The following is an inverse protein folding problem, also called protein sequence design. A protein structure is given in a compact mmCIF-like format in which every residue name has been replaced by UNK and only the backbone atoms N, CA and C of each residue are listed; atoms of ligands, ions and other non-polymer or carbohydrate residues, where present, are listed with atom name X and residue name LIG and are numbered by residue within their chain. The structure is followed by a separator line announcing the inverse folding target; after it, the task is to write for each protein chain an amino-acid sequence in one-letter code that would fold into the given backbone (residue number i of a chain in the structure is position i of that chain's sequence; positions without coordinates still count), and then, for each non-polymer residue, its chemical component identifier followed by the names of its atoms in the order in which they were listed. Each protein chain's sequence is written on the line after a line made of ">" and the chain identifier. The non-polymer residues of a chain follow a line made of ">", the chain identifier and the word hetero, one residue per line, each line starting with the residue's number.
data_IF_224166240193
#
_entry.id   IF_224166240193
#
_cell.length_a   1.000
_cell.length_b   1.000
_cell.length_c   1.000
_cell.angle_alpha   90.00
_cell.angle_beta   90.00
_cell.angle_gamma   90.00
#
_symmetry.space_group_name_H-M   'P 1'
#
loop_
_entity.id
_entity.type
_entity.pdbx_description
1 polymer ?
#
# COMPACT_ATOMS: atom_id res chain seq x y z
N UNK A 1 16.48 -8.91 30.21
CA UNK A 1 17.07 -8.01 28.85
C UNK A 1 15.86 -9.10 28.03
N UNK A 2 15.44 -7.46 27.47
CA UNK A 2 14.36 -7.65 25.96
C UNK A 2 15.08 -8.12 25.06
N UNK A 3 14.24 -9.37 24.26
CA UNK A 3 14.80 -9.55 22.90
C UNK A 3 15.48 -8.36 22.06
N UNK A 4 16.55 -8.61 21.11
CA UNK A 4 16.92 -7.13 20.38
C UNK A 4 16.24 -7.59 19.32
N UNK A 5 15.24 -6.65 18.59
CA UNK A 5 14.56 -6.59 17.60
C UNK A 5 15.48 -5.32 16.16
N UNK A 6 15.44 -6.27 15.35
CA UNK A 6 15.98 -5.21 14.04
C UNK A 6 14.96 -4.96 12.95
N UNK A 7 14.67 -3.59 12.62
CA UNK A 7 14.13 -3.57 11.62
C UNK A 7 14.25 -2.73 10.67
N UNK A 8 13.99 -3.09 9.10
CA UNK A 8 14.52 -2.40 8.09
C UNK A 8 13.38 -1.74 7.24
N UNK A 9 13.31 -1.01 7.15
CA UNK A 9 12.09 -0.75 6.86
C UNK A 9 11.96 1.34 6.27
N UNK A 10 11.03 1.71 5.43
CA UNK A 10 10.76 3.08 4.87
C UNK A 10 10.64 4.15 5.65
N UNK A 11 10.68 4.08 6.80
CA UNK A 11 10.02 4.14 7.94
C UNK A 11 9.98 6.51 7.75
N UNK A 12 10.51 6.88 7.31
CA UNK A 12 11.23 8.24 6.81
C UNK A 12 10.52 8.97 5.35
N UNK A 13 10.15 7.74 4.74
CA UNK A 13 9.41 8.38 3.62
C UNK A 13 7.67 8.33 3.22
N UNK A 14 7.23 9.62 2.12
CA UNK A 14 6.03 9.59 2.37
C UNK A 14 5.21 8.70 0.91
N UNK A 15 5.33 7.17 1.47
CA UNK A 15 4.76 6.35 0.88
C UNK A 15 4.01 5.51 1.60
N UNK A 16 2.78 4.57 0.67
CA UNK A 16 1.87 3.59 1.20
C UNK A 16 2.93 2.89 2.31
N UNK A 17 3.95 2.22 1.68
CA UNK A 17 5.36 1.51 2.44
C UNK A 17 5.04 2.14 3.50
N UNK A 18 5.71 4.04 3.93
CA UNK A 18 6.23 4.33 4.79
C UNK A 18 5.08 4.09 5.83
N UNK A 19 3.78 4.84 5.58
CA UNK A 19 3.06 4.86 6.38
C UNK A 19 2.78 3.26 6.78
N UNK A 20 2.47 2.43 6.01
CA UNK A 20 2.13 0.96 6.52
C UNK A 20 3.27 0.15 7.72
N UNK A 21 4.80 0.68 7.46
CA UNK A 21 5.77 0.97 8.36
C UNK A 21 5.70 1.43 9.52
N UNK A 22 5.31 2.77 9.42
CA UNK A 22 5.31 3.25 11.11
C UNK A 22 3.81 2.85 11.28
N UNK A 23 2.30 2.63 11.14
CA UNK A 23 1.80 1.58 11.28
C UNK A 23 2.60 0.59 12.57
N UNK A 24 2.76 -0.73 12.09
CA UNK A 24 3.28 -1.70 12.51
C UNK A 24 4.51 -1.04 13.83
N UNK A 25 5.09 -0.90 13.11
CA UNK A 25 6.53 -0.56 13.80
C UNK A 25 5.88 0.66 15.50
N UNK A 26 5.20 1.52 15.43
CA UNK A 26 4.22 1.64 16.43
C UNK A 26 3.79 0.51 17.49
N UNK A 27 3.08 -0.55 16.81
CA UNK A 27 2.40 -0.86 17.45
C UNK A 27 3.49 -2.23 18.01
N UNK A 28 4.39 -2.33 17.56
CA UNK A 28 5.46 -2.88 18.27
C UNK A 28 6.39 -2.12 19.17
N UNK A 29 6.54 -0.89 19.17
CA UNK A 29 6.56 -0.20 20.45
C UNK A 29 5.98 -0.16 21.29
N UNK A 30 4.64 -0.26 21.27
CA UNK A 30 3.28 0.08 22.10
C UNK A 30 3.60 -1.17 22.90
N UNK A 31 3.95 -2.68 22.09
CA UNK A 31 4.30 -3.74 23.09
C UNK A 31 5.33 -3.78 24.28
N UNK A 32 6.02 -3.08 24.10
CA UNK A 32 7.01 -3.06 24.98
C UNK A 32 7.65 -4.67 24.68
N UNK A 33 8.05 -5.08 24.08
CA UNK A 33 8.44 -6.27 24.77
C UNK A 33 9.88 -6.69 24.05
N UNK A 34 10.27 -5.66 23.32
CA UNK A 34 11.72 -5.69 22.71
C UNK A 34 12.57 -4.47 22.88
N UNK A 35 13.68 -4.41 22.59
CA UNK A 35 14.77 -4.10 22.14
C UNK A 35 14.79 -3.53 21.04
N UNK A 36 14.00 -1.94 20.30
CA UNK A 36 14.24 -2.10 19.10
C UNK A 36 15.23 -1.11 18.19
N UNK A 37 15.78 -1.57 17.40
CA UNK A 37 16.37 -0.37 16.76
C UNK A 37 15.84 -0.26 15.22
N UNK A 38 15.54 0.62 14.50
CA UNK A 38 15.34 0.92 13.21
C UNK A 38 16.55 1.30 12.21
N UNK A 39 16.56 0.89 10.83
CA UNK A 39 17.15 1.04 9.76
C UNK A 39 15.91 1.83 8.66
N UNK A 40 16.50 2.79 8.97
CA UNK A 40 15.43 3.42 7.30
C UNK A 40 15.71 3.52 6.30
N UNK A 41 15.47 2.95 4.77
CA UNK A 41 15.27 2.69 3.85
C UNK A 41 15.48 3.61 2.73
N UNK A 42 15.63 4.00 1.71
CA UNK A 42 14.93 5.07 0.94
C UNK A 42 13.34 4.00 0.08
N UNK A 43 12.70 4.51 -0.65
CA UNK A 43 11.57 4.15 -1.58
C UNK A 43 11.34 4.76 -2.26
N UNK A 44 12.43 3.84 -3.54
CA UNK A 44 12.58 4.97 -4.76
C UNK A 44 12.54 6.42 -4.57
N UNK A 45 12.08 7.61 -5.12
CA UNK A 45 12.36 8.91 -5.19
C UNK A 45 11.60 9.31 -4.42
N UNK A 46 10.63 8.90 -3.17
CA UNK A 46 9.92 9.66 -2.36
C UNK A 46 10.46 10.43 -1.44
N UNK A 47 9.58 11.43 -1.19
CA UNK A 47 10.15 12.21 -0.29
C UNK A 47 10.57 11.73 1.20
N UNK A 48 11.68 11.78 2.01
CA UNK A 48 12.09 11.45 3.13
C UNK A 48 11.57 12.66 4.16
N UNK A 49 10.21 12.68 4.07
CA UNK A 49 10.02 13.68 5.04
C UNK A 49 8.37 13.01 5.68
N UNK A 50 8.40 11.36 5.72
CA UNK A 50 7.34 10.78 6.18
C UNK A 50 6.85 11.30 7.97
N UNK A 51 8.08 11.13 8.37
CA UNK A 51 7.84 11.48 10.15
C UNK A 51 7.52 12.93 10.64
N UNK A 52 6.15 13.12 11.23
CA UNK A 52 6.04 14.02 12.10
C UNK A 52 6.45 14.42 13.22
N UNK A 53 7.13 15.50 13.54
CA UNK A 53 7.59 15.94 14.61
C UNK A 53 5.75 16.38 15.50
N UNK A 54 4.97 16.74 15.40
CA UNK A 54 4.24 17.02 15.97
C UNK A 54 3.53 15.49 16.67
N UNK A 55 3.70 14.44 15.87
CA UNK A 55 3.17 13.13 16.32
C UNK A 55 3.79 12.44 17.56
N UNK A 56 3.71 12.23 18.93
CA UNK A 56 4.49 11.42 19.67
C UNK A 56 4.52 10.30 19.14
N UNK A 57 4.22 9.39 18.67
CA UNK A 57 5.07 7.96 18.33
C UNK A 57 5.68 8.07 17.16
N UNK A 58 5.95 9.37 16.40
CA UNK A 58 6.71 9.22 15.57
C UNK A 58 7.94 9.56 15.95
N UNK A 59 7.79 10.55 17.12
CA UNK A 59 9.13 10.97 17.85
C UNK A 59 10.06 9.88 18.42
N UNK A 60 8.73 8.32 18.77
CA UNK A 60 9.30 7.63 19.43
C UNK A 60 10.40 6.19 18.25
N UNK A 61 9.87 6.26 16.79
CA UNK A 61 10.17 5.88 16.62
C UNK A 61 11.91 6.78 16.11
N UNK A 62 11.85 7.76 15.51
CA UNK A 62 12.75 8.75 15.42
C UNK A 62 13.87 8.23 16.70
N UNK A 63 13.55 8.34 17.82
CA UNK A 63 14.29 7.98 18.53
C UNK A 63 15.19 5.97 19.10
N UNK A 64 14.55 5.44 17.92
CA UNK A 64 14.95 4.31 17.49
C UNK A 64 15.61 3.72 16.22
N UNK A 65 16.00 5.28 15.35
CA UNK A 65 16.41 5.38 14.75
C UNK A 65 18.31 4.54 14.65
N UNK A 66 18.77 3.83 13.60
CA UNK A 66 20.06 3.37 13.40
C UNK A 66 21.07 3.88 12.35
N UNK A 67 22.05 4.46 12.70
CA UNK A 67 22.68 4.96 11.63
C UNK A 67 23.75 4.71 11.31
N UNK A 68 24.29 3.48 12.31
CA UNK A 68 25.61 2.79 11.28
C UNK A 68 26.02 2.09 10.71
N UNK A 69 26.82 1.52 9.88
CA UNK A 69 27.15 0.78 9.04
C UNK A 69 27.02 -0.57 9.34
N UNK A 70 27.10 -0.88 10.11
CA UNK A 70 27.15 -2.56 10.67
C UNK A 70 26.22 -2.98 12.02
N UNK A 71 25.81 -4.50 12.11
CA UNK A 71 25.37 -4.50 13.51
C UNK A 71 26.46 -5.49 14.51
N UNK A 72 26.95 -5.41 15.63
CA UNK A 72 28.21 -5.86 16.34
C UNK A 72 27.27 -6.95 16.99
N UNK A 73 25.67 -6.98 16.60
CA UNK A 73 25.24 -8.70 17.80
C UNK A 73 24.20 -8.95 16.80
N UNK A 74 24.23 -9.81 16.67
CA UNK A 74 23.06 -10.92 15.65
C UNK A 74 21.89 -10.35 16.27
N UNK A 75 20.83 -9.82 15.33
CA UNK A 75 19.40 -9.88 15.99
C UNK A 75 18.48 -11.14 16.54
N UNK A 76 17.64 -11.09 17.47
CA UNK A 76 16.67 -11.93 17.98
C UNK A 76 15.77 -12.03 17.01
N UNK A 77 15.29 -11.20 16.57
CA UNK A 77 14.06 -10.82 15.73
C UNK A 77 14.71 -10.00 14.28
N UNK A 78 14.96 -10.30 13.48
CA UNK A 78 14.58 -8.98 12.06
C UNK A 78 13.27 -9.15 11.40
N UNK A 79 12.67 -7.70 10.90
CA UNK A 79 11.82 -7.54 10.27
C UNK A 79 12.32 -6.71 9.08
N UNK A 80 12.09 -7.28 7.78
CA UNK A 80 12.14 -6.23 6.58
C UNK A 80 10.85 -6.03 6.03
N UNK A 81 10.42 -4.85 6.04
CA UNK A 81 9.45 -4.24 5.38
C UNK A 81 9.54 -3.55 4.06
N UNK A 82 9.71 -4.41 2.82
CA UNK A 82 10.08 -3.88 1.52
C UNK A 82 9.44 -4.66 0.19
N UNK A 83 9.96 -4.74 -0.97
CA UNK A 83 9.86 -5.45 -1.70
C UNK A 83 10.74 -7.13 -1.55
N UNK A 84 10.01 -8.33 -1.57
CA UNK A 84 10.96 -9.12 -1.61
C UNK A 84 12.23 -9.96 -2.18
N UNK A 85 12.32 -9.55 -2.92
CA UNK A 85 13.52 -9.47 -3.92
C UNK A 85 14.81 -8.49 -2.67
N UNK A 86 14.63 -7.78 -2.16
CA UNK A 86 15.75 -6.91 -1.60
C UNK A 86 15.33 -7.50 0.23
N UNK A 87 14.86 -8.50 0.60
CA UNK A 87 15.10 -9.10 2.18
C UNK A 87 16.10 -9.81 2.39
N UNK A 88 16.58 -9.17 3.77
CA UNK A 88 18.00 -9.47 4.13
C UNK A 88 17.36 -10.41 5.63
N UNK A 89 17.98 -11.28 5.84
CA UNK A 89 17.92 -12.33 6.77
C UNK A 89 19.40 -12.57 8.11
N UNK A 90 19.63 -11.57 8.25
CA UNK A 90 20.13 -11.22 9.47
C UNK A 90 20.03 -11.44 11.18
N UNK A 91 18.62 -11.73 11.37
CA UNK A 91 18.22 -12.19 12.73
C UNK A 91 18.03 -14.17 12.46
N UNK A 92 18.15 -13.86 13.87
CA UNK A 92 17.99 -15.64 14.36
C UNK A 92 16.74 -15.90 13.45
N UNK A 93 15.58 -14.83 13.61
CA UNK A 93 14.41 -15.13 13.30
C UNK A 93 14.07 -14.20 12.66
N UNK A 94 13.33 -13.91 10.95
CA UNK A 94 13.25 -13.34 10.17
C UNK A 94 12.04 -13.16 9.32
N UNK A 95 11.85 -12.01 9.72
CA UNK A 95 9.85 -11.74 9.28
C UNK A 95 10.01 -11.02 7.97
N UNK A 96 9.57 -11.31 6.79
CA UNK A 96 9.46 -10.18 5.68
C UNK A 96 8.14 -9.82 6.08
N UNK A 97 7.74 -8.38 5.65
CA UNK A 97 6.74 -7.60 5.22
C UNK A 97 6.39 -7.01 4.07
N UNK A 98 5.77 -7.06 3.12
CA UNK A 98 5.08 -6.54 1.76
C UNK A 98 3.67 -6.42 1.70
N UNK A 99 4.02 -5.21 0.56
CA UNK A 99 2.44 -4.92 0.39
C UNK A 99 1.62 -5.51 -0.79
N UNK A 100 2.50 -6.38 -1.14
CA UNK A 100 1.79 -7.48 -1.95
C UNK A 100 1.57 -7.23 -3.69
N UNK A 101 1.12 -7.63 -4.33
CA UNK A 101 1.34 -7.87 -5.66
C UNK A 101 0.29 -7.08 -6.47
N UNK A 102 0.19 -6.75 -7.69
CA UNK A 102 -0.79 -6.06 -8.01
C UNK A 102 -1.32 -6.77 -9.32
N UNK A 103 -0.61 -7.89 -9.84
CA UNK A 103 -0.92 -8.73 -10.59
C UNK A 103 -0.89 -9.96 -10.12
N UNK A 104 -1.37 -11.16 -11.44
CA UNK A 104 -1.73 -12.33 -11.30
C UNK A 104 -0.27 -13.36 -10.94
N UNK A 105 0.87 -13.19 -10.49
CA UNK A 105 1.56 -13.72 -10.91
C UNK A 105 3.46 -12.77 -10.40
N UNK A 106 3.92 -12.92 -9.45
CA UNK A 106 5.34 -12.11 -8.79
C UNK A 106 6.34 -12.30 -9.79
N UNK A 107 7.60 -12.07 -10.06
CA UNK A 107 8.75 -12.26 -10.36
C UNK A 107 9.63 -13.29 -9.51
N UNK A 108 10.19 -14.49 -10.16
CA UNK A 108 11.31 -15.54 -9.71
C UNK A 108 12.24 -15.22 -8.35
N UNK A 109 12.62 -13.88 -8.84
CA UNK A 109 13.43 -12.59 -7.48
C UNK A 109 12.95 -12.87 -6.31
N UNK A 110 11.29 -12.73 -6.74
CA UNK A 110 10.25 -12.05 -5.28
C UNK A 110 10.05 -13.48 -4.51
N UNK A 111 10.12 -14.90 -5.41
CA UNK A 111 10.23 -16.05 -4.39
C UNK A 111 10.96 -16.79 -4.07
N UNK A 112 12.54 -15.96 -4.47
CA UNK A 112 13.82 -16.49 -3.43
C UNK A 112 13.72 -15.45 -2.61
N UNK A 113 13.65 -14.26 -2.90
CA UNK A 113 13.41 -13.65 -1.41
C UNK A 113 12.35 -13.84 -0.42
N UNK A 114 11.28 -14.12 -0.66
CA UNK A 114 10.21 -14.33 0.19
C UNK A 114 10.71 -16.00 1.13
N UNK A 115 11.44 -16.78 0.42
CA UNK A 115 11.90 -18.14 0.96
C UNK A 115 13.23 -17.19 2.16
N UNK A 116 13.81 -16.88 1.85
CA UNK A 116 14.98 -16.10 2.57
C UNK A 116 14.57 -16.13 3.98
N UNK A 117 12.91 -15.80 4.85
CA UNK A 117 12.73 -15.22 5.28
C UNK A 117 12.06 -16.98 6.23
N UNK A 118 11.90 -16.68 7.22
CA UNK A 118 10.72 -17.73 8.25
C UNK A 118 9.35 -17.72 8.08
N UNK A 119 9.42 -16.20 7.72
CA UNK A 119 7.74 -16.32 7.72
C UNK A 119 7.26 -14.96 7.25
N UNK A 120 6.46 -14.50 6.62
CA UNK A 120 5.61 -13.52 5.57
C UNK A 120 4.55 -13.09 5.91
N UNK A 121 4.42 -11.52 5.87
CA UNK A 121 3.21 -11.03 6.26
C UNK A 121 2.84 -10.32 5.15
N UNK A 122 1.52 -10.21 4.87
CA UNK A 122 0.78 -9.52 3.42
C UNK A 122 -0.23 -9.05 3.51
N UNK A 123 -0.85 -8.00 3.00
CA UNK A 123 -1.83 -7.15 3.55
C UNK A 123 -3.30 -7.70 2.88
N UNK A 124 -3.47 -8.40 2.02
CA UNK A 124 -4.39 -9.04 2.13
C UNK A 124 -4.27 -10.59 1.57
N UNK A 125 -5.35 -11.02 1.10
CA UNK A 125 -5.61 -12.45 0.57
C UNK A 125 -5.44 -12.53 -0.60
N UNK A 126 -5.92 -11.75 -1.38
CA UNK A 126 -5.17 -11.27 -3.35
C UNK A 126 -3.26 -11.91 -3.09
N UNK A 127 -2.73 -10.93 -2.29
CA UNK A 127 -1.47 -10.90 -1.69
C UNK A 127 -0.76 -12.59 -1.66
N UNK A 128 -1.08 -12.75 -0.31
CA UNK A 128 -1.22 -14.36 -0.23
C UNK A 128 -1.12 -15.19 -1.62
N UNK A 129 -2.31 -15.56 -2.04
CA UNK A 129 -2.74 -16.39 -2.88
C UNK A 129 -1.66 -16.20 -4.44
N UNK A 130 -1.64 -15.20 -5.04
CA UNK A 130 -0.25 -14.65 -5.75
C UNK A 130 1.01 -15.22 -5.30
N UNK A 131 1.23 -15.05 -4.25
CA UNK A 131 2.36 -15.87 -3.99
C UNK A 131 2.57 -17.21 -3.51
N UNK A 132 1.41 -17.72 -3.12
CA UNK A 132 1.32 -19.18 -3.00
C UNK A 132 0.91 -19.90 -4.12
N UNK A 133 0.84 -19.68 -5.12
CA UNK A 133 0.27 -19.77 -6.56
C UNK A 133 1.48 -19.61 -7.56
N UNK A 134 2.95 -18.59 -7.07
CA UNK A 134 3.48 -18.33 -7.80
C UNK A 134 4.25 -19.42 -8.48
N UNK A 135 4.63 -20.43 -9.13
CA UNK A 135 5.59 -21.66 -9.20
C UNK A 135 6.23 -21.23 -10.71
N UNK A 136 7.35 -21.54 -10.70
CA UNK A 136 8.73 -21.78 -11.34
C UNK A 136 9.30 -22.78 -11.62
N UNK A 137 9.37 -23.23 -13.19
CA UNK A 137 10.01 -24.90 -13.32
C UNK A 137 11.45 -24.35 -13.02
N UNK A 138 12.48 -25.01 -12.19
CA UNK A 138 13.44 -25.00 -12.40
C UNK A 138 14.37 -25.85 -13.70
N UNK A 139 14.91 -25.46 -14.05
CA UNK A 139 16.11 -26.04 -15.18
C UNK A 139 17.42 -25.93 -15.06
N UNK A 140 17.95 -26.82 -15.15
CA UNK A 140 19.73 -27.08 -15.25
C UNK A 140 20.16 -26.64 -16.50
N UNK A 141 21.11 -25.90 -16.16
CA UNK A 141 21.35 -24.64 -17.34
C UNK A 141 22.41 -25.49 -18.83
N UNK A 142 22.72 -26.24 -18.05
CA UNK A 142 23.52 -27.55 -19.02
C UNK A 142 22.42 -27.83 -19.97
N UNK A 143 21.28 -28.63 -19.55
CA UNK A 143 20.49 -29.65 -20.14
C UNK A 143 19.37 -29.45 -20.46
N UNK A 144 19.02 -27.94 -19.83
CA UNK A 144 17.90 -27.68 -20.02
C UNK A 144 16.31 -28.34 -19.56
N UNK A 145 16.53 -29.63 -18.90
CA UNK A 145 15.72 -29.91 -18.28
C UNK A 145 15.27 -29.66 -16.87
N UNK A 146 13.90 -29.81 -16.29
CA UNK A 146 13.53 -29.14 -15.58
C UNK A 146 14.05 -30.48 -14.08
N UNK A 147 14.32 -29.76 -13.31
CA UNK A 147 15.43 -30.35 -12.51
C UNK A 147 14.36 -30.30 -11.23
N UNK A 148 13.14 -29.28 -10.84
CA UNK A 148 12.21 -29.29 -9.82
C UNK A 148 11.64 -27.71 -10.14
N UNK A 149 11.00 -27.17 -8.65
CA UNK A 149 10.12 -26.22 -9.08
C UNK A 149 10.68 -24.72 -8.39
N UNK A 150 10.39 -23.49 -8.33
CA UNK A 150 10.82 -22.50 -7.36
C UNK A 150 9.18 -22.29 -6.79
N UNK A 151 9.11 -22.00 -5.78
CA UNK A 151 8.09 -21.97 -5.20
C UNK A 151 8.21 -21.12 -3.36
N UNK A 152 7.00 -20.43 -3.26
CA UNK A 152 6.85 -20.32 -1.84
C UNK A 152 6.71 -21.18 -1.33
N UNK A 153 7.78 -21.37 0.12
CA UNK A 153 7.95 -22.39 0.76
C UNK A 153 8.02 -21.83 2.47
N UNK A 154 7.45 -20.68 2.48
CA UNK A 154 7.76 -20.34 4.18
C UNK A 154 5.49 -19.48 4.17
N UNK A 155 5.59 -19.91 5.56
CA UNK A 155 4.50 -20.08 5.82
C UNK A 155 4.08 -18.17 5.91
N UNK A 156 2.67 -17.64 4.82
CA UNK A 156 2.17 -16.43 4.54
C UNK A 156 1.26 -16.05 5.64
N UNK A 157 0.95 -15.25 6.51
CA UNK A 157 -0.27 -14.70 6.89
C UNK A 157 -0.60 -13.44 6.47
N UNK A 158 -1.51 -13.07 6.65
CA UNK A 158 -2.25 -12.09 6.33
C UNK A 158 -2.29 -11.05 7.18
N UNK A 159 -2.70 -9.77 7.07
CA UNK A 159 -2.47 -8.86 7.90
C UNK A 159 -3.14 -7.31 7.27
N UNK A 160 -4.38 -7.08 7.15
CA UNK A 160 -4.64 -6.10 6.48
C UNK A 160 -4.02 -4.73 7.08
N UNK A 161 -3.89 -3.65 6.49
CA UNK A 161 -3.65 -2.54 6.42
C UNK A 161 -4.47 -1.68 7.75
N UNK A 162 -4.43 -1.10 8.36
CA UNK A 162 -5.29 -0.41 9.10
C UNK A 162 -5.73 0.57 8.90
N UNK A 163 -7.10 1.32 8.66
CA UNK A 163 -6.77 3.05 8.47
C UNK A 163 -7.64 3.95 9.76
N UNK A 164 -6.78 4.66 10.15
CA UNK A 164 -6.80 5.74 11.13
C UNK A 164 -8.10 6.04 11.22
N UNK A 165 -9.30 5.80 12.01
CA UNK A 165 -10.35 6.27 12.15
C UNK A 165 -10.66 7.21 13.12
N UNK A 166 -9.43 8.32 13.74
CA UNK A 166 -9.95 9.29 14.42
C UNK A 166 -9.71 10.22 13.26
N UNK A 167 -8.57 9.89 12.48
CA UNK A 167 -8.46 10.84 11.14
C UNK A 167 -9.39 10.59 9.85
N UNK A 168 -9.67 9.59 9.31
CA UNK A 168 -10.26 9.33 8.21
C UNK A 168 -11.71 8.88 8.85
N UNK A 169 -12.56 10.05 8.84
CA UNK A 169 -14.12 9.47 9.51
C UNK A 169 -14.66 10.27 8.49
N UNK A 170 -16.20 10.70 8.83
CA UNK A 170 -17.17 11.51 8.29
C UNK A 170 -16.83 12.61 9.27
N UNK A 171 -17.08 14.18 8.40
CA UNK A 171 -16.63 15.16 9.04
C UNK A 171 -17.26 15.90 8.40
N UNK A 172 -17.48 17.35 9.20
CA UNK A 172 -18.33 18.53 8.46
C UNK A 172 -17.34 19.79 8.61
N UNK A 173 -16.20 19.38 9.50
CA UNK A 173 -14.95 20.17 9.06
C UNK A 173 -14.49 20.55 7.65
N UNK A 174 -13.88 21.77 7.89
CA UNK A 174 -13.13 22.40 6.38
C UNK A 174 -11.61 22.58 7.03
N UNK A 175 -10.87 22.70 5.88
CA UNK A 175 -10.12 22.95 5.98
C UNK A 175 -9.47 24.14 4.51
N UNK A 176 -9.22 25.22 5.09
CA UNK A 176 -9.36 25.87 3.95
C UNK A 176 -8.58 26.15 2.85
N UNK A 177 -7.38 25.17 2.49
CA UNK A 177 -6.83 25.06 1.26
C UNK A 177 -7.38 23.81 0.51
N UNK A 178 -7.85 23.32 1.12
CA UNK A 178 -9.01 22.00 0.58
C UNK A 178 -10.28 23.29 -0.07
N UNK A 179 -10.73 23.73 0.40
CA UNK A 179 -12.04 24.36 0.09
C UNK A 179 -11.43 25.52 -0.91
N UNK A 180 -10.33 25.96 -0.95
CA UNK A 180 -9.89 26.87 -2.20
C UNK A 180 -9.59 26.35 -3.44
N UNK A 181 -8.64 24.82 -3.31
CA UNK A 181 -8.57 24.09 -4.31
C UNK A 181 -10.48 23.59 -5.03
N UNK A 182 -11.18 23.28 -4.24
CA UNK A 182 -12.64 22.80 -4.18
C UNK A 182 -13.07 23.59 -5.22
N UNK A 183 -13.35 25.39 -4.90
CA UNK A 183 -13.87 26.11 -5.56
C UNK A 183 -13.29 26.12 -6.42
N UNK A 184 -12.40 26.24 -7.62
CA UNK A 184 -12.17 26.00 -8.82
C UNK A 184 -13.56 24.85 -9.70
N UNK A 185 -13.82 23.87 -9.00
CA UNK A 185 -14.51 22.47 -9.45
C UNK A 185 -16.06 23.02 -9.35
N UNK A 186 -16.39 22.52 -11.07
CA UNK A 186 -17.84 23.47 -10.97
C UNK A 186 -18.59 21.88 -10.58
N UNK A 187 -20.12 22.44 -10.04
CA UNK A 187 -20.46 21.50 -9.98
C UNK A 187 -20.29 20.18 -8.57
N UNK A 188 -20.71 19.26 -8.95
CA UNK A 188 -21.01 17.57 -8.28
C UNK A 188 -19.64 17.02 -8.86
N UNK A 189 -18.70 16.32 -7.74
CA UNK A 189 -17.85 15.57 -8.53
C UNK A 189 -17.57 13.78 -8.19
N UNK A 190 -16.94 13.41 -9.02
CA UNK A 190 -16.22 12.22 -8.48
C UNK A 190 -14.96 12.57 -8.47
N UNK A 191 -14.23 11.16 -7.13
CA UNK A 191 -12.76 12.28 -6.83
C UNK A 191 -12.14 10.69 -7.37
N UNK A 192 -11.20 10.69 -7.55
CA UNK A 192 -10.29 9.49 -7.56
C UNK A 192 -8.85 10.00 -7.06
N UNK A 193 -8.07 9.02 -6.36
CA UNK A 193 -6.96 9.46 -5.67
C UNK A 193 -6.37 8.03 -6.19
N UNK A 194 -4.50 8.12 -6.51
CA UNK A 194 -3.63 7.51 -6.74
C UNK A 194 -2.84 7.78 -7.96
N UNK A 195 -1.56 7.21 -7.80
CA UNK A 195 -0.55 7.32 -8.53
C UNK A 195 -0.78 7.32 -10.21
N UNK A 196 -0.58 7.95 -11.14
CA UNK A 196 -0.93 7.86 -12.88
C UNK A 196 0.61 7.73 -13.20
N UNK A 197 1.26 6.43 -13.27
CA UNK A 197 2.34 5.92 -13.32
C UNK A 197 2.52 5.13 -14.88
N UNK A 198 3.45 4.68 -15.54
CA UNK A 198 3.71 4.51 -17.01
C UNK A 198 2.37 3.35 -17.07
N UNK A 199 2.40 3.79 -18.72
CA UNK A 199 1.65 2.38 -19.47
C UNK A 199 0.88 3.43 -20.65
N UNK A 200 0.44 3.11 -21.82
CA UNK A 200 -0.37 3.45 -22.75
C UNK A 200 -1.75 3.64 -22.39
N UNK A 201 -2.07 4.56 -23.45
CA UNK A 201 -3.94 4.84 -22.82
C UNK A 201 -4.52 3.62 -22.36
N UNK A 202 -4.96 3.65 -21.24
CA UNK A 202 -5.82 2.46 -20.64
C UNK A 202 -5.10 1.57 -20.37
N UNK A 203 -3.80 1.23 -20.10
CA UNK A 203 -2.66 0.28 -19.82
C UNK A 203 -1.55 0.44 -18.66
N UNK A 204 -2.33 1.97 -17.87
CA UNK A 204 -1.66 2.33 -16.59
C UNK A 204 -1.99 1.26 -15.25
N UNK A 205 -1.39 1.19 -14.32
CA UNK A 205 -1.89 0.31 -13.27
C UNK A 205 -2.94 0.32 -12.82
N UNK A 206 -3.22 2.05 -12.30
CA UNK A 206 -4.46 2.65 -11.98
C UNK A 206 -5.50 2.85 -12.59
N UNK A 207 -4.87 2.32 -14.56
CA UNK A 207 -6.15 2.90 -15.26
C UNK A 207 -6.93 4.18 -15.55
N UNK A 208 -5.93 5.43 -14.88
CA UNK A 208 -6.77 7.07 -14.68
C UNK A 208 -7.07 7.23 -16.23
N UNK A 209 -6.26 6.75 -17.20
CA UNK A 209 -6.28 7.79 -18.72
C UNK A 209 -7.92 6.93 -19.16
N UNK A 210 -8.33 5.37 -18.71
CA UNK A 210 -9.35 4.63 -19.21
C UNK A 210 -10.56 5.08 -18.87
N UNK A 211 -10.20 5.71 -17.00
CA UNK A 211 -11.51 6.29 -16.38
C UNK A 211 -11.44 7.66 -16.69
N UNK A 212 -10.59 8.65 -17.34
CA UNK A 212 -11.03 9.45 -18.01
C UNK A 212 -11.55 9.76 -19.45
N UNK A 213 -11.08 8.68 -19.64
CA UNK A 213 -12.00 8.37 -21.11
C UNK A 213 -13.40 8.34 -20.85
N UNK A 214 -13.64 6.81 -20.10
CA UNK A 214 -15.09 6.40 -19.98
C UNK A 214 -15.50 7.62 -19.44
N UNK A 215 -15.14 8.62 -18.07
CA UNK A 215 -16.50 9.23 -18.04
C UNK A 215 -16.58 10.21 -19.05
N UNK A 216 -15.36 11.08 -19.40
CA UNK A 216 -15.89 11.81 -20.94
C UNK A 216 -16.99 11.73 -21.83
N UNK A 217 -17.02 10.37 -22.22
CA UNK A 217 -17.75 9.46 -23.13
C UNK A 217 -18.60 9.68 -22.46
N UNK A 218 -19.12 9.09 -21.30
CA UNK A 218 -20.11 8.88 -20.48
C UNK A 218 -20.94 10.30 -20.30
N UNK A 219 -20.79 11.43 -20.33
CA UNK A 219 -21.07 12.52 -19.73
C UNK A 219 -21.18 13.63 -20.66
N UNK A 220 -20.52 12.89 -22.36
CA UNK A 220 -20.86 14.14 -23.23
C UNK A 220 -22.07 14.54 -23.89
N UNK A 221 -22.47 15.74 -23.90
CA UNK A 221 -23.20 16.51 -25.03
C UNK A 221 -24.69 16.19 -23.78
N UNK A 222 -23.81 16.12 -22.15
CA UNK A 222 -25.04 16.66 -21.28
C UNK A 222 -25.14 17.69 -20.64
N UNK A 223 -26.09 18.11 -20.58
CA UNK A 223 -26.69 19.37 -20.24
C UNK A 223 -26.31 19.30 -18.53
N UNK A 224 -26.76 18.31 -17.90
CA UNK A 224 -26.36 17.86 -16.15
C UNK A 224 -25.43 16.40 -16.15
N UNK A 225 -24.20 17.21 -16.28
CA UNK A 225 -23.19 16.06 -15.54
C UNK A 225 -21.72 16.68 -14.46
N UNK A 226 -21.47 15.68 -13.57
CA UNK A 226 -20.40 15.80 -13.07
C UNK A 226 -19.36 16.40 -13.50
N UNK A 227 -18.25 17.03 -12.54
CA UNK A 227 -17.00 16.66 -12.60
C UNK A 227 -16.31 15.44 -12.39
N UNK A 228 -14.93 15.51 -12.69
CA UNK A 228 -14.19 14.32 -12.39
C UNK A 228 -12.87 15.06 -11.81
N UNK A 229 -12.61 14.54 -10.50
CA UNK A 229 -11.28 15.38 -9.72
C UNK A 229 -10.42 14.68 -9.28
N UNK A 230 -9.12 14.70 -10.20
CA UNK A 230 -8.11 13.55 -9.37
C UNK A 230 -7.05 13.82 -8.94
N UNK A 231 -7.02 13.58 -7.71
CA UNK A 231 -5.33 13.80 -6.67
C UNK A 231 -4.67 12.69 -7.38
N UNK A 232 -3.67 13.27 -8.20
CA UNK A 232 -2.78 12.52 -8.69
C UNK A 232 -1.23 13.17 -8.78
N UNK A 233 -0.34 12.17 -8.86
CA UNK A 233 1.06 12.21 -9.33
C UNK A 233 1.29 11.13 -10.32
N UNK A 234 2.60 11.23 -10.78
CA UNK A 234 3.64 10.37 -11.28
C UNK A 234 4.32 9.64 -10.18
N UNK A 235 5.33 9.77 -10.28
CA UNK A 235 6.53 9.41 -9.21
C UNK A 235 6.92 10.44 -8.42
N UNK A 236 6.63 11.80 -8.66
CA UNK A 236 7.08 12.84 -7.70
C UNK A 236 5.90 14.23 -7.86
N UNK A 237 6.31 15.10 -7.16
CA UNK A 237 5.44 16.14 -7.39
C UNK A 237 6.46 17.59 -8.47
N UNK A 238 6.78 17.10 -8.93
CA UNK A 238 7.81 17.90 -9.55
C UNK A 238 7.20 19.02 -10.51
N UNK A 239 7.63 20.32 -10.90
CA UNK A 239 6.56 20.98 -12.34
C UNK A 239 6.61 19.79 -13.68
N UNK A 240 7.35 19.33 -13.96
CA UNK A 240 7.55 18.16 -14.96
C UNK A 240 6.40 17.04 -14.67
N UNK A 241 6.37 16.57 -13.83
CA UNK A 241 5.65 15.39 -13.52
C UNK A 241 3.87 15.81 -13.60
N UNK A 242 4.00 17.10 -13.21
CA UNK A 242 2.32 18.34 -12.97
C UNK A 242 2.24 18.67 -14.81
N UNK A 243 3.56 18.63 -15.58
CA UNK A 243 3.06 19.22 -17.62
C UNK A 243 2.95 18.04 -17.48
N UNK A 244 3.25 16.49 -17.68
CA UNK A 244 3.05 15.55 -17.98
C UNK A 244 1.70 14.69 -17.92
N UNK A 245 1.21 15.02 -16.42
CA UNK A 245 -0.48 14.76 -16.23
C UNK A 245 -1.52 15.62 -16.96
N UNK A 246 -1.07 16.65 -17.21
CA UNK A 246 -1.67 17.61 -17.76
C UNK A 246 -1.98 17.61 -19.23
N UNK A 247 -0.64 17.11 -19.97
CA UNK A 247 -0.56 16.62 -21.27
C UNK A 247 -1.68 15.40 -21.54
N UNK A 248 -1.33 14.26 -20.63
CA UNK A 248 -2.32 12.94 -20.69
C UNK A 248 -3.49 13.44 -20.52
N UNK A 249 -4.32 14.02 -20.20
CA UNK A 249 -5.41 14.68 -19.65
C UNK A 249 -6.01 15.72 -20.82
N UNK A 250 -4.94 16.07 -21.90
CA UNK A 250 -5.42 16.93 -22.68
C UNK A 250 -5.33 15.69 -24.11
N UNK A 251 -4.50 14.75 -24.50
CA UNK A 251 -4.50 14.05 -25.11
C UNK A 251 -5.39 12.89 -25.29
N UNK A 252 -6.31 12.47 -23.96
CA UNK A 252 -7.12 12.20 -24.03
C UNK A 252 -8.44 12.26 -24.46
N UNK A 253 -8.64 13.59 -23.77
CA UNK A 253 -9.81 15.06 -24.45
C UNK A 253 -9.73 15.24 -26.01
N UNK A 254 -8.34 15.29 -26.46
CA UNK A 254 -8.46 14.98 -28.16
C UNK A 254 -8.77 13.83 -28.84
N UNK A 255 -9.21 12.44 -27.80
CA UNK A 255 -9.56 11.31 -28.66
C UNK A 255 -11.16 11.42 -28.42
N UNK A 256 -11.94 12.52 -27.52
CA UNK A 256 -13.28 12.63 -27.42
C UNK A 256 -14.31 13.46 -28.38
N UNK A 257 -14.99 12.33 -29.52
CA UNK A 257 -15.57 13.19 -30.60
C UNK A 257 -16.56 14.16 -29.98
N UNK A 258 -16.43 15.17 -29.64
CA UNK A 258 -17.04 16.08 -28.73
C UNK A 258 -16.28 17.15 -28.47
N UNK A 259 -16.78 18.89 -28.12
CA UNK A 259 -16.11 19.74 -27.68
C UNK A 259 -16.91 19.88 -26.19
N UNK A 260 -18.10 19.39 -26.04
CA UNK A 260 -18.82 19.49 -24.97
C UNK A 260 -18.66 18.10 -23.77
N UNK A 261 -17.73 18.27 -23.18
CA UNK A 261 -16.99 17.16 -22.65
C UNK A 261 -17.21 18.16 -20.98
N UNK A 262 -17.78 16.74 -19.98
CA UNK A 262 -17.17 17.02 -18.58
C UNK A 262 -16.20 17.85 -18.14
N UNK A 263 -15.35 18.48 -17.12
CA UNK A 263 -14.79 19.13 -16.43
C UNK A 263 -14.01 18.31 -15.81
N UNK A 264 -12.15 18.05 -16.03
CA UNK A 264 -11.53 17.28 -15.38
C UNK A 264 -10.82 18.18 -14.63
N UNK A 265 -10.67 17.99 -13.58
CA UNK A 265 -9.62 18.77 -12.86
C UNK A 265 -8.44 18.17 -12.39
N UNK A 266 -7.77 18.52 -11.61
CA UNK A 266 -6.57 17.36 -10.98
C UNK A 266 -5.53 18.39 -10.05
N UNK A 267 -5.50 17.36 -8.51
CA UNK A 267 -4.86 18.10 -7.33
C UNK A 267 -3.61 17.47 -7.49
N UNK A 268 -2.46 18.22 -7.94
CA UNK A 268 -1.17 17.98 -7.73
C UNK A 268 -0.37 18.33 -6.40
N UNK A 269 0.26 17.67 -6.09
CA UNK A 269 1.16 17.82 -4.72
C UNK A 269 0.64 17.16 -3.61
N UNK A 270 1.14 17.40 -2.43
CA UNK A 270 1.04 16.16 -1.41
C UNK A 270 -0.27 17.04 -0.47
N UNK A 271 -0.94 16.17 0.57
CA UNK A 271 -2.04 16.72 1.16
C UNK A 271 -1.66 15.69 2.32
N UNK A 272 -1.97 16.78 3.19
CA UNK A 272 -1.78 15.45 4.97
C UNK A 272 -3.07 14.87 5.03
N UNK A 273 -2.70 13.77 5.91
CA UNK A 273 -4.09 12.97 6.40
C UNK A 273 -5.46 13.85 6.27
N UNK A 274 -4.99 15.21 7.30
CA UNK A 274 -6.19 15.56 7.47
C UNK A 274 -7.05 16.39 6.58
N UNK A 275 -6.50 16.67 5.21
CA UNK A 275 -6.58 17.18 4.39
C UNK A 275 -7.02 16.45 3.72
N UNK A 276 -6.59 15.30 2.98
CA UNK A 276 -7.23 14.23 2.49
C UNK A 276 -8.49 13.42 3.15
N UNK A 277 -8.58 13.55 4.32
CA UNK A 277 -10.02 13.39 5.04
C UNK A 277 -11.10 14.66 4.58
N UNK A 278 -10.99 16.03 4.93
CA UNK A 278 -11.27 16.82 4.13
C UNK A 278 -11.97 16.78 2.88
N UNK A 279 -11.11 16.49 1.79
CA UNK A 279 -11.36 16.39 0.32
C UNK A 279 -12.21 15.08 -0.16
N UNK A 280 -11.86 14.13 1.01
CA UNK A 280 -12.92 12.84 0.61
C UNK A 280 -14.35 13.46 1.14
N UNK A 281 -14.34 13.93 2.65
CA UNK A 281 -15.80 14.64 2.60
C UNK A 281 -16.22 16.24 2.17
N UNK A 282 -15.75 16.71 1.56
CA UNK A 282 -16.03 17.91 0.68
C UNK A 282 -17.68 17.31 0.03
N UNK A 283 -18.27 18.22 0.43
CA UNK A 283 -19.45 18.44 -0.07
C UNK A 283 -19.90 18.26 -1.37
N UNK A 284 -18.99 18.70 -2.92
CA UNK A 284 -18.93 18.74 -4.05
C UNK A 284 -18.81 17.17 -4.18
N UNK A 285 -17.73 16.31 -3.57
CA UNK A 285 -17.47 14.99 -3.43
C UNK A 285 -19.07 14.38 -3.28
N UNK A 286 -19.22 13.28 -4.52
CA UNK A 286 -20.51 12.28 -4.56
C UNK A 286 -20.02 11.00 -4.37
N UNK A 287 -19.43 10.45 -4.46
CA UNK A 287 -18.30 8.81 -4.84
C UNK A 287 -17.11 9.04 -5.05
N UNK A 288 -16.05 8.29 -4.56
CA UNK A 288 -14.87 7.54 -4.73
C UNK A 288 -14.53 6.76 -5.73
N UNK A 289 -14.21 7.00 -7.18
CA UNK A 289 -13.89 6.20 -8.12
C UNK A 289 -12.50 5.47 -8.87
N UNK A 290 -12.54 4.08 -8.81
CA UNK A 290 -10.99 3.47 -9.51
C UNK A 290 -11.52 2.33 -10.12
N UNK A 291 -10.50 2.78 -11.37
CA UNK A 291 -10.70 1.35 -12.53
C UNK A 291 -9.23 0.65 -12.20
N UNK A 292 -8.71 0.89 -11.27
CA UNK A 292 -7.07 0.10 -10.71
C UNK A 292 -7.40 -1.03 -11.05
N UNK A 293 -6.30 -1.72 -12.18
CA UNK A 293 -6.20 -2.89 -12.04
C UNK A 293 -5.36 -4.08 -11.37
N UNK A 294 -5.12 -3.42 -9.98
CA UNK A 294 -4.90 -4.25 -9.00
C UNK A 294 -4.50 -3.22 -8.15
N UNK A 295 -4.51 -3.60 -6.87
CA UNK A 295 -3.96 -3.00 -5.70
C UNK A 295 -3.44 -4.72 -4.62
N UNK A 296 -2.10 -3.94 -3.76
CA UNK A 296 -1.66 -4.89 -2.84
C UNK A 296 -2.86 -4.85 -1.39
N UNK A 297 -3.44 -3.34 -1.48
CA UNK A 297 -3.93 -3.20 -0.24
C UNK A 297 -5.18 -2.50 -0.89
N UNK A 298 -4.87 -1.14 -1.00
CA UNK A 298 -5.61 -0.06 -1.62
C UNK A 298 -6.04 0.88 -0.61
N UNK A 299 -5.06 1.01 0.40
CA UNK A 299 -5.50 2.30 1.07
C UNK A 299 -5.93 3.68 0.96
N UNK A 300 -6.06 4.56 -0.41
CA UNK A 300 -6.58 5.48 -0.75
C UNK A 300 -8.34 4.66 -1.10
N UNK A 301 -8.80 3.79 -1.15
CA UNK A 301 -10.73 2.93 -1.00
C UNK A 301 -10.70 3.44 0.20
N UNK A 302 -9.97 2.25 0.96
CA UNK A 302 -10.25 2.23 2.29
C UNK A 302 -10.30 3.72 3.14
N UNK A 303 -9.37 4.32 3.19
CA UNK A 303 -9.62 6.10 3.80
C UNK A 303 -10.68 6.57 2.74
N UNK A 304 -11.25 6.51 2.08
CA UNK A 304 -12.44 7.40 1.38
C UNK A 304 -13.69 6.92 1.71
N UNK A 305 -13.76 5.59 1.84
CA UNK A 305 -14.95 4.30 2.32
C UNK A 305 -15.10 4.83 4.12
N UNK A 306 -14.30 5.81 4.71
CA UNK A 306 -14.32 5.89 6.29
C UNK A 306 -15.52 7.31 6.02
N UNK A 307 -15.59 8.44 5.05
CA UNK A 307 -15.65 9.76 4.75
C UNK A 307 -17.61 9.43 4.51
N UNK A 308 -17.78 7.74 4.67
CA UNK A 308 -19.09 7.36 4.37
C UNK A 308 -19.61 7.49 3.01
N UNK A 309 -18.59 8.33 1.78
CA UNK A 309 -19.27 8.26 0.73
C UNK A 309 -18.86 6.94 0.14
N UNK A 310 -19.82 6.83 -1.28
CA UNK A 310 -19.53 5.49 -1.78
C UNK A 310 -18.08 5.24 -2.53
N UNK A 311 -18.26 3.93 -2.57
CA UNK A 311 -16.85 3.68 -3.27
C UNK A 311 -17.05 2.88 -4.36
N UNK A 312 -16.51 3.17 -5.94
CA UNK A 312 -16.68 2.36 -6.60
C UNK A 312 -15.54 2.35 -7.07
N UNK A 313 -15.02 0.56 -7.70
CA UNK A 313 -13.80 -0.32 -7.66
C UNK A 313 -13.95 -1.30 -8.54
N UNK A 314 -12.83 -1.90 -8.97
CA UNK A 314 -13.27 -3.43 -9.61
C UNK A 314 -13.08 -4.54 -8.60
N UNK A 315 -13.86 -5.70 -9.49
CA UNK A 315 -14.27 -6.48 -8.11
C UNK A 315 -12.88 -7.42 -8.57
N UNK A 316 -11.92 -6.82 -8.05
CA UNK A 316 -10.50 -8.06 -7.69
C UNK A 316 -9.14 -7.31 -7.17
N UNK A 317 -8.51 -8.29 -7.06
CA UNK A 317 -7.82 -7.94 -5.96
C UNK A 317 -7.74 -7.49 -4.13
N UNK A 318 -6.86 -6.94 -3.82
CA UNK A 318 -6.30 -6.67 -2.34
C UNK A 318 -7.82 -5.75 -1.52
N UNK A 319 -8.46 -4.62 -2.54
CA UNK A 319 -9.29 -3.96 -2.08
C UNK A 319 -10.62 -4.65 -1.65
N UNK A 320 -11.01 -6.20 -2.25
CA UNK A 320 -12.11 -6.62 -2.44
C UNK A 320 -12.34 -7.68 -0.73
N UNK A 321 -10.93 -7.55 0.17
CA UNK A 321 -11.40 -8.05 1.36
C UNK A 321 -11.91 -7.23 1.90
N UNK A 322 -12.01 -5.77 2.15
CA UNK A 322 -12.49 -4.53 2.72
C UNK A 322 -13.86 -4.20 1.93
N UNK A 323 -14.02 -4.10 1.12
CA UNK A 323 -14.79 -3.70 -0.17
C UNK A 323 -15.91 -4.69 0.19
N UNK A 324 -17.30 -4.58 0.91
CA UNK A 324 -18.06 -5.25 0.75
C UNK A 324 -19.38 -5.11 -0.47
N UNK A 325 -19.47 -5.82 -1.37
CA UNK A 325 -20.44 -5.78 -2.48
C UNK A 325 -21.59 -4.96 -2.15
N UNK A 326 -22.08 -5.47 -1.05
CA UNK A 326 -23.66 -5.00 -0.32
C UNK A 326 -23.34 -3.46 -0.20
N UNK A 327 -22.38 -2.65 -0.06
CA UNK A 327 -22.31 -1.24 0.09
C UNK A 327 -21.73 -0.81 -0.43
N UNK A 328 -20.50 -1.49 -1.54
CA UNK A 328 -19.72 -0.39 -2.50
C UNK A 328 -19.95 -0.97 -3.74
N UNK A 329 -19.64 -0.52 -4.76
CA UNK A 329 -20.39 -0.77 -6.68
C UNK A 329 -18.77 -1.26 -6.98
N UNK A 330 -18.71 -2.38 -6.98
CA UNK A 330 -17.60 -3.29 -7.19
C UNK A 330 -17.67 -3.82 -8.72
N UNK A 331 -17.19 -3.03 -9.69
CA UNK A 331 -17.05 -3.39 -11.21
C UNK A 331 -17.05 -4.41 -11.42
N UNK A 332 -17.51 -5.32 -12.52
CA UNK A 332 -16.94 -6.22 -12.94
C UNK A 332 -15.82 -5.85 -14.37
N UNK A 333 -15.48 -6.98 -14.71
CA UNK A 333 -14.29 -7.39 -16.32
C UNK A 333 -14.12 -8.04 -16.38
N UNK A 334 -12.58 -8.01 -16.62
CA UNK A 334 -11.75 -9.77 -17.02
C UNK A 334 -10.18 -9.21 -16.82
N UNK A 335 -9.57 -10.53 -16.61
CA UNK A 335 -8.19 -10.95 -16.04
C UNK A 335 -7.84 -10.27 -18.14
N UNK A 336 -6.43 -9.75 -18.14
CA UNK A 336 -6.31 -9.21 -19.43
C UNK A 336 -4.26 -9.18 -18.98
N UNK A 337 -3.96 -9.82 -20.05
CA UNK A 337 -2.40 -9.73 -20.06
C UNK A 337 -1.55 -8.41 -20.22
N UNK A 338 -1.01 -8.21 -19.12
CA UNK A 338 -0.52 -6.73 -18.66
C UNK A 338 0.83 -6.06 -20.23
N UNK A 339 -0.19 -5.02 -20.59
CA UNK A 339 0.54 -4.62 -21.99
C UNK A 339 2.30 -4.48 -21.25
N UNK A 340 2.85 -4.16 -22.54
CA UNK A 340 4.45 -4.11 -22.74
C UNK A 340 4.84 -3.06 -22.34
N UNK A 341 3.57 -1.50 -22.40
CA UNK A 341 4.46 -0.23 -22.06
C UNK A 341 4.15 0.15 -20.39
N UNK A 342 3.00 -1.51 -19.69
CA UNK A 342 3.57 -1.31 -18.26
C UNK A 342 4.32 -2.38 -17.44
N UNK A 343 4.52 -2.64 -17.87
CA UNK A 343 6.04 -3.79 -17.94
C UNK A 343 7.12 -3.18 -17.02
N UNK A 344 7.37 -3.43 -15.83
CA UNK A 344 8.13 -3.09 -14.59
C UNK A 344 9.42 -4.16 -14.35
N UNK A 345 10.19 -4.40 -15.06
CA UNK A 345 10.71 -5.23 -14.42
C UNK A 345 10.95 -5.75 -12.67
N UNK A 346 10.75 -6.96 -12.86
CA UNK A 346 10.77 -7.61 -10.70
C UNK A 346 9.66 -6.82 -10.16
N UNK A 347 8.67 -5.99 -10.83
CA UNK A 347 7.54 -5.63 -9.54
C UNK A 347 6.11 -6.28 -10.82
N UNK A 348 6.11 -5.44 -12.20
CA UNK A 348 5.08 -5.90 -13.07
C UNK A 348 5.41 -6.48 -14.34
N UNK A 349 5.30 -7.71 -14.24
CA UNK A 349 6.31 -8.81 -14.93
C UNK A 349 5.25 -9.23 -16.25
N UNK A 350 6.00 -9.41 -18.12
CA UNK A 350 5.63 -9.63 -18.82
C UNK A 350 4.82 -11.10 -18.23
N UNK A 351 3.78 -10.91 -19.35
CA UNK A 351 3.14 -12.45 -18.89
C UNK A 351 2.10 -12.43 -17.84
N UNK A 352 2.36 -11.28 -17.15
CA UNK A 352 1.33 -11.46 -15.59
C UNK A 352 0.12 -10.99 -16.30
N UNK A 353 -0.81 -11.25 -15.58
CA UNK A 353 -2.07 -10.54 -15.74
C UNK A 353 -2.88 -9.52 -14.52
N UNK A 354 -3.46 -8.74 -15.21
CA UNK A 354 -4.41 -7.96 -14.29
C UNK A 354 -5.83 -7.60 -15.00
N UNK A 355 -6.51 -7.48 -13.95
CA UNK A 355 -7.80 -6.75 -14.19
C UNK A 355 -8.18 -5.14 -15.02
N UNK A 356 -9.13 -5.90 -16.25
CA UNK A 356 -9.02 -4.98 -16.47
C UNK A 356 -11.11 -4.39 -16.54
N UNK A 357 -11.11 -3.56 -15.90
CA UNK A 357 -12.98 -3.37 -16.36
C UNK A 357 -13.34 -3.33 -17.43
N UNK A 358 -14.42 -3.70 -17.27
CA UNK A 358 -15.82 -3.55 -18.58
C UNK A 358 -16.25 -2.30 -18.32
N UNK A 359 -15.43 -1.21 -19.19
CA UNK A 359 -15.79 0.19 -19.74
C UNK A 359 -17.30 0.20 -19.99
N UNK A 360 -17.83 -0.43 -20.40
CA UNK A 360 -19.86 0.12 -21.00
C UNK A 360 -20.46 -0.05 -20.09
N UNK A 361 -19.88 -1.50 -19.22
CA UNK A 361 -20.87 -1.50 -17.75
C UNK A 361 -21.09 -0.13 -16.89
N UNK A 362 -18.80 -0.28 -16.53
CA UNK A 362 -18.58 0.81 -16.11
C UNK A 362 -19.50 2.00 -16.33
N UNK A 363 -19.54 2.85 -17.14
CA UNK A 363 -19.84 3.96 -17.73
C UNK A 363 -21.67 3.82 -17.73
N UNK A 364 -22.31 2.97 -17.33
CA UNK A 364 -23.56 2.96 -16.91
C UNK A 364 -23.63 2.82 -15.39
N UNK A 365 -22.73 2.26 -14.66
CA UNK A 365 -22.97 2.40 -13.18
C UNK A 365 -22.55 3.92 -12.71
N UNK A 366 -21.41 4.70 -13.11
CA UNK A 366 -21.08 5.80 -13.22
C UNK A 366 -22.52 6.83 -13.42
N UNK A 367 -23.16 6.27 -14.57
CA UNK A 367 -24.34 6.91 -14.88
C UNK A 367 -25.28 7.23 -14.06
N UNK A 368 -25.33 6.06 -13.41
CA UNK A 368 -26.49 5.59 -12.52
C UNK A 368 -26.68 5.93 -11.25
N UNK A 369 -25.28 6.01 -10.82
CA UNK A 369 -24.68 6.42 -9.70
C UNK A 369 -24.96 8.02 -9.11
N UNK A 370 -24.54 8.98 -10.49
CA UNK A 370 -24.55 10.10 -10.76
C UNK A 370 -26.55 10.63 -10.35
N UNK A 371 -27.40 10.02 -11.18
CA UNK A 371 -28.61 10.60 -11.31
C UNK A 371 -29.17 9.93 -9.67
N UNK A 372 -28.83 8.82 -9.22
CA UNK A 372 -29.63 8.26 -7.96
C UNK A 372 -28.82 8.32 -6.82
N UNK A 373 -27.52 8.88 -6.62
CA UNK A 373 -27.20 9.47 -5.11
C UNK A 373 -27.47 9.32 -3.96
N UNK A 374 -28.85 9.55 -3.82
CA UNK A 374 -29.60 9.51 -2.65
C UNK A 374 -29.89 8.03 -2.48
N UNK A 375 -29.90 6.95 -3.29
CA UNK A 375 -30.40 5.30 -2.93
C UNK A 375 -28.79 4.96 -2.52
N UNK A 376 -27.57 5.30 -2.86
CA UNK A 376 -26.35 5.11 -2.36
C UNK A 376 -25.69 5.60 -0.99
N UNK A 377 -26.11 7.10 -0.74
CA UNK A 377 -26.04 7.01 0.25
C UNK A 377 -25.63 6.65 1.59
N UNK A 378 -26.80 5.54 1.73
CA UNK A 378 -27.09 4.33 3.42
C UNK A 378 -26.39 4.02 3.11
N UNK A 379 -25.65 3.31 1.44
CA UNK A 379 -24.92 2.12 1.45
C UNK A 379 -23.47 2.38 1.70
N UNK A 380 -22.96 3.77 1.77
CA UNK A 380 -21.26 4.35 1.55
C UNK A 380 -21.61 4.43 3.43
N UNK A 381 -22.51 4.82 4.03
CA UNK A 381 -22.54 5.00 5.63
C UNK A 381 -21.90 3.65 6.08
N UNK A 382 -23.31 2.48 5.19
CA UNK A 382 -22.58 1.05 5.60
C UNK A 382 -21.47 0.26 5.62
N UNK A 383 -20.81 0.91 4.84
CA UNK A 383 -19.59 0.79 4.16
C UNK A 383 -18.18 1.34 5.30
N UNK A 384 -18.45 2.65 5.70
CA UNK A 384 -17.67 3.18 6.47
C UNK A 384 -17.78 2.88 8.07
N UNK A 385 -19.10 2.23 8.26
CA UNK A 385 -19.19 1.37 9.51
C UNK A 385 -18.41 -0.27 9.70
N UNK A 386 -18.68 -0.40 8.42
CA UNK A 386 -17.92 -1.90 8.20
C UNK A 386 -16.34 -1.67 8.12
N UNK A 387 -15.71 -0.89 7.66
CA UNK A 387 -14.06 -0.51 7.88
C UNK A 387 -13.85 0.02 9.50
N UNK A 388 -14.22 0.91 9.93
CA UNK A 388 -14.37 1.28 11.36
C UNK A 388 -14.22 0.15 12.26
N UNK A 389 -14.92 -0.85 11.98
CA UNK A 389 -15.34 -1.98 12.94
C UNK A 389 -14.55 -3.33 12.45
N UNK A 390 -14.26 -3.56 10.99
CA UNK A 390 -13.48 -4.69 10.90
C UNK A 390 -11.86 -4.23 10.45
N UNK A 391 -11.48 -2.99 10.14
CA UNK A 391 -10.43 -2.66 9.48
C UNK A 391 -9.58 -1.47 9.75
N UNK A 392 -9.95 -0.93 11.44
CA UNK A 392 -9.77 0.14 11.94
C UNK A 392 -7.82 0.10 12.01
N UNK A 393 -7.28 1.01 12.26
CA UNK A 393 -5.80 0.82 12.71
C UNK A 393 -5.39 -0.12 14.05
N UNK A 394 -6.48 0.33 15.16
CA UNK A 394 -6.30 -0.31 16.24
C UNK A 394 -7.06 -1.98 15.88
N UNK A 395 -7.66 -2.29 15.45
CA UNK A 395 -7.88 -3.83 14.90
C UNK A 395 -6.97 -4.19 14.42
N UNK A 396 -5.97 -3.35 13.52
CA UNK A 396 -4.52 -4.06 12.81
C UNK A 396 -3.84 -4.23 13.88
N UNK A 397 -3.65 -3.29 14.73
CA UNK A 397 -2.44 -3.55 15.90
C UNK A 397 -2.94 -4.52 16.79
N UNK A 398 -4.65 -5.32 17.08
CA UNK A 398 -4.72 -5.92 18.10
C UNK A 398 -4.28 -7.54 17.35
N UNK A 399 -4.66 -7.51 16.14
CA UNK A 399 -4.36 -8.94 15.24
C UNK A 399 -3.08 -8.62 14.81
N UNK A 400 -1.68 -7.83 14.52
CA UNK A 400 -0.66 -7.75 14.83
C UNK A 400 -0.19 -8.19 16.17
N UNK A 401 -0.69 -7.84 17.09
CA UNK A 401 -0.05 -8.11 18.36
C UNK A 401 -0.47 -9.24 18.79
N UNK A 402 -1.49 -10.22 18.41
CA UNK A 402 -1.47 -11.69 18.82
C UNK A 402 -0.81 -12.46 17.72
N UNK A 403 -0.63 -11.98 16.29
CA UNK A 403 0.52 -12.77 16.15
C UNK A 403 2.16 -12.94 16.11
N UNK A 404 2.19 -11.86 16.43
CA UNK A 404 3.65 -11.48 17.35
C UNK A 404 3.77 -12.41 18.70
N UNK A 405 3.06 -12.34 19.01
CA UNK A 405 2.66 -13.21 21.00
C UNK A 405 2.61 -14.40 20.18
N UNK A 406 1.95 -15.38 19.19
CA UNK A 406 2.03 -16.93 18.68
C UNK A 406 3.32 -17.39 18.08
N UNK A 407 3.25 -16.47 16.72
CA UNK A 407 4.59 -16.52 16.20
C UNK A 407 5.85 -16.79 16.11
N UNK A 408 6.08 -15.30 16.89
CA UNK A 408 7.23 -14.99 17.25
C UNK A 408 7.94 -16.05 17.90
N UNK A 409 9.33 -16.34 17.95
CA UNK A 409 10.01 -17.10 18.93
C UNK A 409 9.94 -16.69 20.32
N UNK A 410 9.63 -17.46 21.50
CA UNK A 410 9.78 -17.33 22.25
C UNK A 410 10.85 -16.89 22.91
N UNK A 411 11.96 -16.11 23.44
CA UNK A 411 13.19 -16.17 23.56
C UNK A 411 13.61 -16.99 24.77
N UNK A 412 14.65 -18.06 24.73
CA UNK A 412 14.86 -18.48 26.05
C UNK A 412 15.12 -17.30 26.60
N UNK A 413 15.02 -17.76 28.27
CA UNK A 413 15.45 -16.75 29.45
C UNK A 413 16.90 -16.90 29.13
N UNK A 414 17.96 -15.85 28.96
CA UNK A 414 19.37 -16.06 29.22
C UNK A 414 19.23 -16.71 30.31
N UNK A 415 19.95 -18.03 30.40
CA UNK A 415 20.98 -18.90 31.66
C UNK A 415 21.85 -18.35 31.82
N UNK A 416 21.77 -17.14 32.81
CA UNK A 416 23.17 -16.59 33.59
C UNK A 416 24.10 -17.47 33.76
N UNK A 417 24.93 -18.16 32.84
CA UNK A 417 26.17 -19.06 32.92
C UNK A 417 27.15 -18.36 33.93
N UNK A 418 26.75 -18.76 35.29
CA UNK A 418 27.92 -18.05 36.70
C UNK A 418 28.99 -18.77 35.96
N UNK A 419 29.82 -18.67 35.25
CA UNK A 419 31.00 -19.40 34.78
C UNK A 419 31.96 -19.46 36.45
N UNK A 420 32.38 -20.81 36.65
CA UNK A 420 32.76 -21.06 37.73
C UNK A 420 34.28 -20.17 38.30
N UNK A 421 34.42 -19.97 39.17
CA UNK A 421 35.87 -18.72 39.43
C UNK A 421 36.70 -19.61 39.11
N UNK A 422 38.13 -19.47 38.02
CA UNK A 422 38.75 -19.70 37.48
C UNK A 422 39.69 -19.67 38.70
N UNK A 423 40.46 -20.54 39.11
CA UNK A 423 41.65 -20.90 40.89
C UNK A 423 42.58 -19.63 39.80
N UNK A 424 42.93 -19.09 40.87
CA UNK A 424 44.23 -17.72 40.29
C UNK A 424 45.14 -18.72 40.08
N UNK A 425 45.92 -18.15 38.56
CA UNK A 425 46.99 -19.11 37.90
C UNK A 425 47.95 -18.02 38.66
N UNK A 426 48.92 -18.53 40.03
CA UNK A 426 50.44 -17.85 40.00
C UNK A 426 50.99 -17.90 39.12
N UNK A 427 51.65 -17.46 38.62
CA UNK A 427 52.88 -17.01 37.11
C UNK A 427 53.96 -17.72 38.13
N UNK A 428 54.98 -18.32 37.71
CA UNK A 428 56.24 -18.79 38.30
C UNK A 428 57.20 -17.76 37.89
N UNK A 429 57.84 -17.29 39.50
CA UNK A 429 58.48 -16.64 38.78
C UNK A 429 59.79 -16.67 38.57
N UNK A 430 60.45 -15.98 37.60
CA UNK A 430 61.64 -16.08 36.97
C UNK A 430 62.61 -15.96 37.77
N UNK A 431 63.69 -17.03 37.90
CA UNK A 431 65.10 -16.85 38.80
C UNK A 431 65.78 -16.09 38.37
N UNK A 432 66.00 -14.82 38.87
CA UNK A 432 67.49 -14.33 38.46
C UNK A 432 68.59 -15.10 38.50
N UNK A 433 69.72 -15.42 37.52
CA UNK A 433 70.91 -16.09 37.41
C UNK A 433 71.94 -14.54 37.41
#
# INVERSE_FOLDING_TARGET
>A
MKPFMFIMAPVETRSGYGDHARDLITSLIEMDMFDIKIKSVKWGNTPMTGLDKDRPEHLEIEKRLYWEQGLNVQPDVMIHIGVPNEFQNWGKFNVGITAGIETTQCSSDWIQGLNKMDMIIVPSQHSKDVFEKTIFEKKDEQTNQTIGELKCEVPIHVLFEGVNIDIFKKTNEKDEEVEEMMSQVKGECFLFVGHWLKGEMGQDRKDVSGLVKVFCETFKNQKRRPSLVLKTSGADFSHIDRREIRSKIQQIKGTIDSQDIPNIYFIHGDLSEKQMNHLYNHSKVKAHISFTKGEGYGRPLAEAACSGKIVMAPKWSGHIDFLDPKFSILLNGQLTEVHDSAVWEGVINKGSHWFTTDYALAATMIKNLFVNQKAYKSRGHKQAKHISENFSLDKMKEEFKEMVKKEFPKTAKQIDIKLPDLPSMELPTLRSS
#
